data_IF_213830037000
#
_entry.id   IF_213830037000
#
_cell.length_a   1.000
_cell.length_b   1.000
_cell.length_c   1.000
_cell.angle_alpha   90.00
_cell.angle_beta   90.00
_cell.angle_gamma   90.00
#
_symmetry.space_group_name_H-M   'P 1'
#
loop_
_entity.id
_entity.type
_entity.pdbx_description
1 polymer ?
#
# COMPACT_ATOMS: atom_id res chain seq x y z
N UNK A 1 -0.03 -0.93 7.90
CA UNK A 1 0.88 -1.31 5.92
C UNK A 1 1.14 0.41 5.75
N UNK A 2 0.15 1.06 5.94
CA UNK A 2 0.64 2.59 5.62
C UNK A 2 1.27 3.50 5.86
N UNK A 3 1.77 3.26 7.85
CA UNK A 3 2.73 3.54 8.12
C UNK A 3 3.99 3.21 7.76
N UNK A 4 3.88 1.96 7.69
CA UNK A 4 5.34 1.14 6.98
C UNK A 4 5.86 1.37 5.68
N UNK A 5 4.97 1.58 4.85
CA UNK A 5 4.90 2.41 3.48
C UNK A 5 5.60 3.97 3.38
N UNK A 6 5.46 4.40 4.40
CA UNK A 6 5.71 5.85 4.80
C UNK A 6 6.96 6.33 5.40
N UNK A 7 7.09 5.14 6.23
CA UNK A 7 8.54 4.95 6.60
C UNK A 7 9.39 5.10 5.68
N UNK A 8 9.17 3.56 4.79
CA UNK A 8 9.94 3.41 3.68
C UNK A 8 10.05 4.35 2.84
N UNK A 9 8.87 5.00 2.37
CA UNK A 9 8.93 6.41 1.30
C UNK A 9 9.74 7.07 1.89
N UNK A 10 10.32 7.65 3.50
CA UNK A 10 10.59 8.73 3.69
C UNK A 10 12.23 8.47 3.81
N UNK A 11 12.24 7.14 4.03
CA UNK A 11 13.94 6.66 4.46
C UNK A 11 14.75 6.71 2.65
N UNK A 12 13.90 6.31 1.38
CA UNK A 12 14.16 6.28 0.17
C UNK A 12 14.45 7.55 -0.33
N UNK A 13 13.16 8.55 -0.54
CA UNK A 13 13.09 10.10 0.04
C UNK A 13 14.68 10.64 0.35
N UNK A 14 14.86 10.52 1.95
CA UNK A 14 16.10 10.73 2.26
C UNK A 14 17.56 10.85 1.57
N UNK A 15 17.29 9.26 1.52
CA UNK A 15 18.54 8.77 0.76
C UNK A 15 19.04 9.82 -0.88
N UNK A 16 18.18 9.57 -1.79
CA UNK A 16 17.64 10.38 -2.87
C UNK A 16 18.44 11.75 -2.33
N UNK A 17 17.86 12.72 -1.41
CA UNK A 17 17.84 14.02 -0.98
C UNK A 17 19.63 14.07 -0.56
N UNK A 18 20.09 13.27 0.28
CA UNK A 18 21.23 13.32 0.24
C UNK A 18 22.17 13.54 -0.28
N UNK A 19 22.05 12.45 -1.50
CA UNK A 19 23.36 12.43 -2.49
C UNK A 19 23.16 13.51 -3.41
N UNK A 20 21.82 13.90 -3.43
CA UNK A 20 21.71 15.30 -4.64
C UNK A 20 22.39 16.70 -4.06
N UNK A 21 22.19 16.63 -2.25
CA UNK A 21 22.95 17.57 -1.77
C UNK A 21 24.59 17.92 -2.12
N UNK A 22 24.93 16.10 -1.71
CA UNK A 22 26.01 16.45 -2.18
C UNK A 22 26.97 16.35 -3.59
N UNK A 23 26.16 16.16 -4.38
CA UNK A 23 26.39 16.28 -5.64
C UNK A 23 26.52 17.60 -6.29
N UNK A 24 25.44 19.13 -5.66
CA UNK A 24 25.49 19.97 -5.72
C UNK A 24 26.45 20.70 -4.59
N UNK A 25 26.97 20.72 -3.22
CA UNK A 25 28.24 20.89 -2.75
C UNK A 25 29.14 20.37 -3.79
N UNK A 26 29.31 19.60 -4.11
CA UNK A 26 30.93 19.45 -5.17
C UNK A 26 30.66 20.15 -6.27
N UNK A 27 29.44 20.15 -7.05
CA UNK A 27 29.65 21.37 -8.14
C UNK A 27 29.38 22.56 -7.41
N UNK A 28 29.28 22.79 -6.47
CA UNK A 28 30.04 24.43 -6.44
C UNK A 28 30.92 24.45 -5.59
N UNK A 29 31.55 23.39 -5.31
CA UNK A 29 33.13 23.69 -4.70
C UNK A 29 33.96 23.45 -6.14
N UNK A 30 33.35 22.53 -7.22
CA UNK A 30 34.20 23.08 -8.52
C UNK A 30 33.78 24.32 -9.30
N UNK A 31 33.06 24.91 -9.10
CA UNK A 31 32.62 25.90 -9.69
C UNK A 31 33.49 26.77 -8.82
N UNK A 32 34.02 26.94 -7.56
CA UNK A 32 34.81 27.93 -6.68
C UNK A 32 35.83 27.81 -7.41
N UNK A 33 36.50 26.77 -7.49
CA UNK A 33 37.90 26.23 -8.24
C UNK A 33 38.20 26.89 -9.63
N UNK A 34 36.85 26.67 -10.56
CA UNK A 34 36.70 27.02 -11.44
C UNK A 34 37.34 28.72 -11.93
N UNK A 35 36.82 29.39 -10.77
CA UNK A 35 37.11 30.35 -11.00
C UNK A 35 38.88 31.27 -10.12
N UNK A 36 38.82 30.07 -8.95
CA UNK A 36 40.51 30.46 -8.85
C UNK A 36 41.56 30.33 -9.67
N UNK A 37 41.00 28.98 -10.38
CA UNK A 37 42.27 28.73 -11.40
C UNK A 37 42.39 29.88 -12.60
N UNK A 38 40.71 30.08 -13.34
CA UNK A 38 41.03 31.72 -14.22
C UNK A 38 41.71 32.92 -13.13
N UNK A 39 41.86 33.01 -12.32
CA UNK A 39 42.39 34.06 -11.28
C UNK A 39 44.08 34.23 -11.41
N UNK A 40 44.50 32.50 -11.01
CA UNK A 40 45.57 32.31 -11.17
C UNK A 40 45.99 32.29 -12.55
N UNK A 41 45.84 31.65 -13.78
CA UNK A 41 46.16 31.72 -14.83
C UNK A 41 46.92 33.08 -15.34
N UNK A 42 45.91 34.57 -15.19
CA UNK A 42 45.56 35.83 -15.02
C UNK A 42 46.76 35.95 -14.26
N UNK A 43 47.37 35.52 -13.19
CA UNK A 43 48.47 36.03 -12.39
C UNK A 43 49.59 35.19 -13.27
N UNK A 44 49.35 34.55 -13.36
CA UNK A 44 50.90 33.31 -14.05
C UNK A 44 50.80 34.08 -15.53
N UNK A 45 50.67 34.72 -16.30
CA UNK A 45 50.74 35.38 -17.80
C UNK A 45 51.04 37.28 -17.07
N UNK A 46 50.99 37.52 -16.20
CA UNK A 46 51.14 38.40 -15.41
C UNK A 46 52.77 38.22 -15.21
N UNK A 47 53.45 37.19 -14.12
CA UNK A 47 54.31 37.07 -14.11
C UNK A 47 55.44 36.71 -15.24
N UNK A 48 54.80 35.88 -16.05
CA UNK A 48 55.38 35.93 -17.59
C UNK A 48 55.90 37.03 -18.06
N UNK A 49 55.35 37.84 -18.14
CA UNK A 49 55.66 39.59 -18.84
C UNK A 49 56.67 40.18 -18.09
N UNK A 50 56.71 39.80 -16.79
CA UNK A 50 57.65 40.30 -15.64
C UNK A 50 58.82 40.10 -16.19
N UNK A 51 59.39 38.58 -16.57
CA UNK A 51 60.35 38.13 -16.56
C UNK A 51 60.76 37.54 -15.06
N UNK A 52 60.06 37.08 -13.85
CA UNK A 52 60.38 36.54 -12.74
C UNK A 52 60.22 35.18 -12.35
N UNK A 53 61.28 34.71 -13.05
CA UNK A 53 61.31 33.20 -12.68
C UNK A 53 60.93 32.46 -11.88
N UNK A 54 61.27 33.27 -10.45
CA UNK A 54 61.12 32.70 -9.01
C UNK A 54 59.61 32.95 -8.76
N UNK A 55 59.06 33.38 -9.21
CA UNK A 55 57.55 34.17 -8.87
C UNK A 55 56.64 33.00 -10.31
N UNK A 56 57.25 33.02 -11.11
CA UNK A 56 56.52 32.36 -12.36
C UNK A 56 56.47 30.34 -12.15
N UNK A 57 57.35 30.23 -11.61
CA UNK A 57 57.48 28.69 -10.97
C UNK A 57 56.32 28.36 -10.34
N UNK A 58 56.30 29.06 -8.76
CA UNK A 58 55.76 29.28 -7.73
C UNK A 58 54.45 29.39 -8.54
N UNK A 59 53.80 30.38 -9.12
CA UNK A 59 52.46 30.15 -9.95
C UNK A 59 51.88 29.00 -10.53
N UNK A 60 53.25 28.44 -11.11
CA UNK A 60 53.03 26.77 -12.09
C UNK A 60 52.87 26.01 -10.73
N UNK A 61 53.34 25.92 -10.28
CA UNK A 61 53.00 25.21 -9.18
C UNK A 61 51.47 24.84 -7.99
N UNK A 62 50.85 26.46 -7.97
CA UNK A 62 49.61 26.65 -7.37
C UNK A 62 48.51 26.16 -8.66
N UNK A 63 48.88 26.48 -10.08
CA UNK A 63 47.71 26.57 -10.93
C UNK A 63 47.67 24.53 -11.07
N UNK A 64 48.90 23.83 -10.96
CA UNK A 64 49.10 23.04 -11.49
C UNK A 64 47.97 21.67 -9.81
N UNK A 65 47.99 22.49 -8.78
CA UNK A 65 47.95 21.73 -7.68
C UNK A 65 45.75 21.94 -7.63
N UNK A 66 45.62 23.22 -8.09
CA UNK A 66 44.65 23.82 -8.52
C UNK A 66 43.62 22.51 -9.88
N UNK A 67 44.16 22.44 -10.83
CA UNK A 67 43.86 21.75 -11.86
C UNK A 67 43.83 20.56 -11.20
N UNK A 68 44.49 20.20 -10.55
CA UNK A 68 44.26 18.53 -10.12
C UNK A 68 43.26 17.97 -9.13
N UNK A 69 43.46 19.17 -8.03
CA UNK A 69 42.18 18.82 -6.92
C UNK A 69 40.78 18.97 -7.93
N UNK A 70 40.68 20.15 -8.36
CA UNK A 70 39.11 19.88 -9.76
C UNK A 70 39.27 18.67 -10.35
N UNK A 71 40.16 17.76 -10.98
CA UNK A 71 40.10 17.19 -11.39
C UNK A 71 39.79 15.44 -10.40
N UNK A 72 39.94 15.97 -9.81
CA UNK A 72 39.44 14.54 -8.49
C UNK A 72 38.50 14.91 -8.31
N UNK A 73 37.98 15.86 -7.85
CA UNK A 73 36.69 16.15 -7.13
C UNK A 73 35.34 16.18 -8.56
N UNK A 74 35.96 15.89 -9.89
CA UNK A 74 34.93 15.84 -10.88
C UNK A 74 34.69 14.67 -10.80
N UNK A 75 35.98 13.63 -10.80
CA UNK A 75 36.02 12.31 -11.08
C UNK A 75 34.87 11.75 -9.34
N UNK A 76 35.16 12.42 -8.41
CA UNK A 76 34.45 11.81 -7.33
C UNK A 76 33.04 12.44 -7.72
N UNK A 77 32.25 13.51 -8.54
CA UNK A 77 30.89 13.99 -8.66
C UNK A 77 30.56 12.85 -9.72
N UNK A 78 31.14 12.63 -10.62
CA UNK A 78 31.38 11.40 -11.72
C UNK A 78 30.87 10.06 -10.90
N UNK A 79 31.34 9.25 -10.45
CA UNK A 79 31.37 7.85 -9.13
C UNK A 79 30.28 8.14 -8.50
N UNK A 80 29.96 9.68 -7.87
CA UNK A 80 28.47 9.91 -7.27
C UNK A 80 27.40 9.71 -8.24
N UNK A 81 27.78 9.89 -8.83
CA UNK A 81 26.22 9.93 -10.00
C UNK A 81 25.99 8.56 -10.25
N UNK A 82 27.23 8.54 -11.05
CA UNK A 82 27.02 7.06 -11.73
C UNK A 82 26.30 5.72 -10.40
N UNK A 83 26.92 6.19 -9.59
CA UNK A 83 26.41 4.90 -8.36
C UNK A 83 25.18 5.04 -7.88
N UNK A 84 24.28 3.64 -8.30
CA UNK A 84 22.57 3.68 -7.45
C UNK A 84 22.84 3.79 -6.31
N UNK A 85 22.09 4.54 -5.88
CA UNK A 85 21.54 5.14 -4.70
C UNK A 85 21.45 3.98 -3.61
N UNK A 86 20.92 2.81 -4.11
CA UNK A 86 20.37 2.05 -3.31
C UNK A 86 20.59 0.28 -4.27
N UNK A 87 21.46 -0.40 -3.26
CA UNK A 87 21.83 -1.94 -3.74
C UNK A 87 20.70 -2.44 -3.98
N UNK A 88 20.94 -3.81 -4.28
CA UNK A 88 20.29 -4.91 -4.64
C UNK A 88 19.60 -5.82 -3.49
N UNK A 89 20.18 -5.83 -2.40
CA UNK A 89 20.30 -6.42 -1.33
C UNK A 89 19.52 -5.02 -0.61
N UNK A 90 19.82 -3.75 -0.25
CA UNK A 90 18.74 -3.25 0.20
C UNK A 90 17.11 -2.97 -0.19
N UNK A 91 16.94 -3.07 -1.71
CA UNK A 91 15.70 -3.37 -2.42
C UNK A 91 15.01 -4.60 -1.94
N UNK A 92 15.55 -5.73 -1.79
CA UNK A 92 15.38 -6.95 -1.71
C UNK A 92 14.49 -6.68 0.25
N UNK A 93 15.45 -5.87 1.38
CA UNK A 93 15.03 -5.95 2.31
C UNK A 93 13.84 -4.74 2.75
N UNK A 94 13.79 -4.08 1.67
CA UNK A 94 12.79 -3.28 1.60
C UNK A 94 11.39 -3.70 1.22
N UNK A 95 11.61 -4.79 0.32
CA UNK A 95 10.80 -5.59 -0.21
C UNK A 95 10.22 -6.64 0.49
N UNK A 96 10.42 -7.16 1.37
CA UNK A 96 10.47 -8.17 2.76
C UNK A 96 9.60 -7.40 3.75
N UNK A 97 10.31 -6.42 3.99
CA UNK A 97 9.59 -5.61 4.97
C UNK A 97 7.99 -5.18 5.00
N UNK A 98 7.41 -4.65 3.27
CA UNK A 98 6.59 -4.61 3.10
C UNK A 98 5.88 -5.68 2.39
N UNK A 99 6.51 -6.83 2.35
CA UNK A 99 5.46 -8.14 2.01
C UNK A 99 4.89 -8.68 3.56
N UNK A 100 5.93 -8.63 4.70
CA UNK A 100 5.72 -8.94 6.05
C UNK A 100 4.47 -7.63 6.69
N UNK A 101 4.39 -6.94 6.47
CA UNK A 101 3.72 -5.78 6.85
C UNK A 101 2.04 -6.18 6.36
N UNK A 102 2.27 -6.25 4.85
CA UNK A 102 0.93 -6.97 4.39
C UNK A 102 0.40 -8.34 4.86
N UNK A 103 1.54 -9.22 5.17
CA UNK A 103 0.88 -10.47 5.89
C UNK A 103 0.28 -10.39 6.99
N UNK A 104 0.85 -9.11 7.82
CA UNK A 104 0.24 -9.36 8.75
C UNK A 104 -1.33 -8.19 9.13
N UNK A 105 -1.47 -7.45 7.66
CA UNK A 105 -2.67 -6.86 7.94
C UNK A 105 -3.38 -7.71 7.66
N UNK A 106 -3.64 -8.55 6.92
CA UNK A 106 -3.84 -9.97 6.00
C UNK A 106 -4.48 -10.54 7.43
N UNK A 107 -3.65 -11.21 7.98
CA UNK A 107 -3.93 -12.18 9.26
C UNK A 107 -5.07 -10.93 10.36
N UNK A 108 -4.71 -10.07 10.41
CA UNK A 108 -5.59 -9.27 11.48
C UNK A 108 -7.09 -9.35 10.69
N UNK A 109 -7.13 -9.01 9.31
CA UNK A 109 -8.63 -8.85 8.15
C UNK A 109 -9.15 -9.99 8.58
N UNK A 110 -8.49 -11.39 8.51
CA UNK A 110 -8.63 -12.63 8.56
C UNK A 110 -9.67 -13.06 9.77
N UNK A 111 -8.52 -12.56 10.85
CA UNK A 111 -8.95 -13.07 12.38
C UNK A 111 -10.45 -12.30 12.48
N UNK A 112 -10.61 -10.70 12.41
CA UNK A 112 -11.77 -10.13 11.67
C UNK A 112 -13.17 -10.75 11.38
N UNK A 113 -12.67 -11.38 10.17
CA UNK A 113 -13.52 -11.84 9.60
C UNK A 113 -14.27 -13.45 9.76
N UNK A 114 -13.47 -13.99 10.22
CA UNK A 114 -13.70 -15.41 10.96
C UNK A 114 -15.11 -15.43 11.53
N UNK A 115 -15.42 -14.35 12.77
CA UNK A 115 -16.74 -14.39 13.49
C UNK A 115 -17.82 -13.90 12.28
N UNK A 116 -17.49 -13.10 11.71
CA UNK A 116 -18.64 -12.86 10.51
C UNK A 116 -19.19 -14.40 10.00
N UNK A 117 -18.05 -14.94 9.12
CA UNK A 117 -17.97 -16.10 8.37
C UNK A 117 -18.53 -17.18 9.68
N UNK A 118 -18.49 -17.40 10.07
CA UNK A 118 -19.31 -18.33 11.24
C UNK A 118 -20.65 -18.02 11.92
N UNK A 119 -21.32 -16.54 11.97
CA UNK A 119 -22.14 -16.89 12.36
C UNK A 119 -23.13 -16.95 10.74
N UNK A 120 -23.00 -16.59 9.75
CA UNK A 120 -23.20 -16.58 8.35
C UNK A 120 -23.85 -18.35 8.16
N UNK A 121 -22.19 -19.07 8.19
CA UNK A 121 -22.23 -20.68 8.78
C UNK A 121 -23.62 -21.27 9.85
N UNK A 122 -23.88 -20.35 10.85
CA UNK A 122 -24.79 -20.78 11.76
C UNK A 122 -26.17 -20.42 10.78
N UNK A 123 -26.62 -19.00 10.72
CA UNK A 123 -27.42 -19.18 10.01
C UNK A 123 -28.47 -19.88 8.51
N UNK A 124 -27.13 -19.87 7.95
CA UNK A 124 -27.34 -20.96 6.75
C UNK A 124 -27.83 -22.40 7.24
N UNK A 125 -27.29 -22.78 8.13
CA UNK A 125 -27.67 -24.16 8.85
C UNK A 125 -29.05 -24.19 9.23
N UNK A 126 -29.45 -22.82 10.00
CA UNK A 126 -30.73 -22.83 11.01
C UNK A 126 -32.00 -22.92 9.43
N UNK A 127 -31.30 -21.86 8.55
CA UNK A 127 -32.05 -21.82 7.79
C UNK A 127 -32.67 -23.14 6.93
N UNK A 128 -31.70 -23.67 6.59
CA UNK A 128 -31.98 -25.27 6.20
C UNK A 128 -32.62 -25.87 6.77
N UNK A 129 -33.08 -26.02 8.28
CA UNK A 129 -33.64 -26.75 9.34
C UNK A 129 -35.04 -26.04 8.74
N UNK A 130 -34.97 -25.17 8.94
CA UNK A 130 -36.60 -24.30 8.57
C UNK A 130 -37.08 -24.86 7.95
N UNK A 131 -36.62 -25.13 6.22
CA UNK A 131 -37.10 -25.49 5.13
C UNK A 131 -36.99 -27.23 5.52
N UNK A 132 -36.41 -27.56 5.81
CA UNK A 132 -36.87 -29.03 6.15
C UNK A 132 -38.27 -29.38 7.20
N UNK A 133 -38.22 -28.68 7.99
CA UNK A 133 -39.75 -28.36 8.52
C UNK A 133 -40.75 -27.95 7.87
N UNK A 134 -40.41 -26.47 6.64
CA UNK A 134 -41.69 -26.10 6.58
C UNK A 134 -42.03 -27.32 5.22
N UNK A 135 -41.26 -27.98 4.63
CA UNK A 135 -41.34 -28.92 3.93
C UNK A 135 -42.24 -30.54 4.41
N UNK A 136 -41.99 -30.58 5.65
CA UNK A 136 -42.76 -31.83 6.55
C UNK A 136 -43.85 -31.11 6.81
N UNK A 137 -44.47 -30.51 7.10
CA UNK A 137 -45.29 -29.63 7.13
C UNK A 137 -46.27 -29.43 6.13
N UNK A 138 -45.47 -29.21 5.33
CA UNK A 138 -46.43 -28.73 3.57
C UNK A 138 -46.93 -30.38 3.69
N UNK A 139 -46.11 -31.98 3.68
CA UNK A 139 -46.55 -32.76 3.21
C UNK A 139 -47.12 -33.23 4.27
N UNK A 140 -47.57 -33.06 5.53
CA UNK A 140 -48.60 -33.45 6.39
C UNK A 140 -49.97 -33.11 6.32
N UNK A 141 -49.71 -31.86 5.86
CA UNK A 141 -50.62 -30.63 5.26
C UNK A 141 -51.51 -31.52 4.05
N UNK A 142 -50.65 -31.94 2.84
CA UNK A 142 -50.87 -32.31 2.05
C UNK A 142 -51.55 -33.83 2.21
N UNK A 143 -51.39 -34.64 2.90
CA UNK A 143 -51.42 -35.83 3.45
C UNK A 143 -53.06 -35.97 4.26
N UNK A 144 -53.35 -34.70 5.16
CA UNK A 144 -54.40 -34.93 5.44
C UNK A 144 -55.55 -34.26 4.72
N UNK A 145 -55.56 -32.92 3.21
CA UNK A 145 -56.16 -32.26 2.88
C UNK A 145 -56.52 -33.67 1.85
N UNK A 146 -56.23 -34.60 1.06
CA UNK A 146 -56.05 -36.05 0.69
C UNK A 146 -56.70 -37.56 1.23
N UNK A 147 -56.37 -37.30 2.48
CA UNK A 147 -57.08 -38.50 3.47
C UNK A 147 -57.91 -38.53 4.34
N UNK A 148 -58.44 -37.00 4.39
CA UNK A 148 -60.05 -36.59 5.09
C UNK A 148 -60.68 -37.16 4.15
N UNK A 149 -61.75 -38.08 4.90
CA UNK A 149 -62.76 -38.36 4.00
C UNK A 149 -63.66 -37.48 3.92
N UNK A 150 -64.11 -37.00 2.77
CA UNK A 150 -65.18 -35.83 1.96
C UNK A 150 -66.84 -36.33 3.30
N UNK A 151 -66.60 -35.76 4.30
CA UNK A 151 -68.24 -35.79 5.42
C UNK A 151 -68.81 -34.97 4.53
N UNK A 152 -70.37 -35.00 3.73
CA UNK A 152 -71.23 -34.43 3.53
C UNK A 152 -71.83 -33.04 4.33
N UNK A 153 -71.35 -32.04 3.35
CA UNK A 153 -71.12 -30.37 4.55
C UNK A 153 -71.59 -30.25 5.86
N UNK A 154 -71.05 -30.17 7.06
CA UNK A 154 -71.46 -29.14 7.99
C UNK A 154 -70.99 -27.51 7.37
N UNK A 155 -71.52 -26.32 7.93
CA UNK A 155 -71.27 -25.17 7.23
C UNK A 155 -69.46 -24.43 8.11
N UNK A 156 -68.77 -24.13 6.81
CA UNK A 156 -67.97 -23.79 6.76
C UNK A 156 -67.10 -23.13 8.37
N UNK A 157 -67.98 -23.01 8.90
CA UNK A 157 -67.39 -22.16 10.27
C UNK A 157 -67.17 -22.14 11.18
N UNK A 158 -66.89 -23.18 11.59
CA UNK A 158 -66.37 -24.08 12.73
C UNK A 158 -64.69 -24.51 12.41
N UNK A 159 -64.30 -24.28 11.21
CA UNK A 159 -62.63 -24.72 11.22
C UNK A 159 -61.61 -22.93 11.00
N UNK A 160 -62.96 -22.44 10.77
CA UNK A 160 -61.96 -20.79 10.30
C UNK A 160 -61.11 -19.95 11.91
N UNK A 161 -61.13 -21.57 12.98
CA UNK A 161 -60.75 -20.51 14.10
C UNK A 161 -59.27 -20.35 14.64
N UNK A 162 -58.45 -21.37 14.07
CA UNK A 162 -56.70 -21.56 15.16
C UNK A 162 -55.78 -21.63 13.61
N UNK A 163 -55.85 -21.59 12.72
CA UNK A 163 -54.28 -22.09 11.98
C UNK A 163 -54.12 -21.19 10.74
N UNK A 164 -55.10 -20.37 10.31
CA UNK A 164 -55.02 -19.85 9.09
C UNK A 164 -54.12 -18.29 9.42
N UNK A 165 -54.73 -17.66 10.43
CA UNK A 165 -54.72 -16.17 10.87
C UNK A 165 -52.54 -15.86 11.62
N UNK A 166 -52.22 -17.24 11.74
CA UNK A 166 -50.62 -16.90 11.71
C UNK A 166 -49.76 -17.14 10.31
N UNK A 167 -50.72 -17.73 9.37
CA UNK A 167 -49.72 -18.22 8.28
C UNK A 167 -49.61 -16.69 7.50
N UNK A 168 -50.84 -16.03 7.65
CA UNK A 168 -51.05 -14.59 6.55
C UNK A 168 -50.09 -13.67 7.68
N UNK A 169 -50.70 -13.84 8.87
CA UNK A 169 -49.51 -12.73 9.71
C UNK A 169 -47.92 -12.93 9.26
N UNK A 170 -47.40 -14.25 9.25
CA UNK A 170 -46.30 -14.64 8.97
C UNK A 170 -45.64 -14.62 7.26
N UNK A 171 -46.64 -14.26 6.33
CA UNK A 171 -46.35 -14.18 5.03
C UNK A 171 -46.26 -12.28 5.18
N UNK A 172 -47.12 -11.75 5.58
CA UNK A 172 -47.50 -10.40 5.77
C UNK A 172 -45.92 -9.84 6.02
N UNK A 173 -45.16 -10.30 7.23
CA UNK A 173 -44.39 -9.84 7.72
C UNK A 173 -42.94 -10.52 7.10
N UNK A 174 -42.82 -11.23 6.18
CA UNK A 174 -42.13 -11.40 5.30
C UNK A 174 -41.92 -10.74 3.99
N UNK A 175 -43.17 -10.18 3.99
CA UNK A 175 -43.27 -9.16 2.53
C UNK A 175 -43.17 -7.46 2.79
N UNK A 176 -42.84 -7.67 4.41
CA UNK A 176 -42.90 -6.14 5.03
C UNK A 176 -41.36 -6.00 5.18
N UNK A 177 -40.26 -7.01 5.33
CA UNK A 177 -38.62 -6.85 5.56
C UNK A 177 -38.20 -6.52 3.77
N UNK A 178 -38.74 -7.26 2.97
CA UNK A 178 -38.14 -7.46 1.79
C UNK A 178 -38.36 -6.05 1.43
N UNK A 179 -39.43 -4.76 1.64
CA UNK A 179 -39.08 -3.72 1.48
C UNK A 179 -38.87 -2.44 1.81
N UNK A 180 -37.99 -2.91 2.79
CA UNK A 180 -37.37 -1.96 4.02
C UNK A 180 -35.40 -2.51 3.38
N UNK A 181 -35.23 -2.76 2.28
CA UNK A 181 -33.82 -3.17 1.76
C UNK A 181 -33.96 -1.77 0.51
#
# INVERSE_FOLDING_TARGET
MTETLNQIKAELTAIVTNKNQECDRLRQQIASLSKDIKEKEAEKKEAESKTDYKILSEKVGELWNLEQTQKLLNDKLKKLESTQGITSEECKEYQDRIHAAAREESEKLIEKAKPLYNSLRELSAKSGEIYNQFDELTRLLTYDVMNTPSIPSLPLDSYRGRSIAGIKDVLDFVQFEELKK
#
